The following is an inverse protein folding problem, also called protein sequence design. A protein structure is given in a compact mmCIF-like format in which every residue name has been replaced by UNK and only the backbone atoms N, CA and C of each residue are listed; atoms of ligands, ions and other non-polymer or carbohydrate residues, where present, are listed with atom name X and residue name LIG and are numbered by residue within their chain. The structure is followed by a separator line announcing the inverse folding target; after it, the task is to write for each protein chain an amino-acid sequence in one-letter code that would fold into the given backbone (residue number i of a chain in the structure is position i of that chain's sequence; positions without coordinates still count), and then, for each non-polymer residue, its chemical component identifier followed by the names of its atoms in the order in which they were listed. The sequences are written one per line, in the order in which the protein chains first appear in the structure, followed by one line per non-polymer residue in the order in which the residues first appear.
data_IF_677347121367
#
_entry.id   IF_677347121367
#
_cell.length_a   1.000
_cell.length_b   1.000
_cell.length_c   1.000
_cell.angle_alpha   90.00
_cell.angle_beta   90.00
_cell.angle_gamma   90.00
#
_symmetry.space_group_name_H-M   'P 1'
#
loop_
_entity.id
_entity.type
_entity.pdbx_description
1 polymer ?
#
# COMPACT_ATOMS: atom_id res chain seq x y z
N UNK A 1 15.39 -5.80 -9.56
CA UNK A 1 13.89 -5.49 -10.57
C UNK A 1 14.16 -4.88 -12.37
N UNK A 2 15.10 -4.92 -12.53
CA UNK A 2 15.39 -4.34 -14.08
C UNK A 2 14.88 -2.88 -14.09
N UNK A 3 14.40 -2.14 -13.46
CA UNK A 3 13.48 -0.79 -13.92
C UNK A 3 15.04 0.26 -13.71
N UNK A 4 15.00 0.79 -15.36
CA UNK A 4 15.56 1.79 -15.55
C UNK A 4 15.82 2.77 -14.14
N UNK A 5 16.87 3.55 -14.12
CA UNK A 5 17.33 4.51 -13.01
C UNK A 5 16.61 5.52 -13.53
N UNK A 6 16.36 5.95 -15.48
CA UNK A 6 15.42 7.62 -15.94
C UNK A 6 14.18 7.19 -15.55
N UNK A 7 13.80 5.48 -15.55
CA UNK A 7 12.36 5.67 -14.79
C UNK A 7 11.86 5.63 -13.32
N UNK A 8 13.11 5.63 -12.82
CA UNK A 8 12.54 6.00 -11.23
C UNK A 8 12.65 7.38 -10.90
N UNK A 9 11.40 7.80 -10.14
CA UNK A 9 11.65 9.32 -9.09
C UNK A 9 10.94 8.73 -7.81
N UNK A 10 12.20 9.53 -7.10
CA UNK A 10 11.87 9.32 -5.52
C UNK A 10 10.76 11.02 -5.58
N UNK A 11 9.50 10.47 -4.54
CA UNK A 11 8.04 11.09 -4.13
C UNK A 11 8.14 11.92 -2.96
N UNK A 12 9.18 11.65 -2.21
CA UNK A 12 9.57 12.24 -0.70
C UNK A 12 8.05 11.86 0.41
N UNK A 13 7.07 12.89 0.29
CA UNK A 13 5.57 12.88 0.63
C UNK A 13 4.54 13.39 0.38
N UNK A 14 4.93 13.53 -1.04
CA UNK A 14 3.80 14.35 -1.94
C UNK A 14 3.56 12.96 -3.41
N UNK A 15 2.59 12.35 -2.40
CA UNK A 15 2.08 11.31 -3.78
C UNK A 15 1.21 11.87 -4.52
N UNK A 16 -0.02 12.23 -4.23
CA UNK A 16 -1.06 12.87 -4.92
C UNK A 16 -0.51 13.95 -5.79
N UNK A 17 -0.05 14.79 -5.78
CA UNK A 17 0.86 15.84 -6.56
C UNK A 17 1.35 14.97 -7.93
N UNK A 18 2.19 13.88 -7.35
CA UNK A 18 3.12 13.13 -8.33
C UNK A 18 2.64 12.28 -9.07
N UNK A 19 1.17 11.50 -8.56
CA UNK A 19 -0.04 10.83 -9.41
C UNK A 19 -0.41 11.61 -10.42
N UNK A 20 -0.65 13.28 -10.56
CA UNK A 20 -1.03 14.08 -11.08
C UNK A 20 -0.30 14.55 -12.16
N UNK A 21 0.58 14.87 -11.92
CA UNK A 21 2.00 15.30 -12.80
C UNK A 21 2.12 14.06 -13.75
N UNK A 22 2.29 12.94 -13.28
CA UNK A 22 2.37 11.97 -14.25
C UNK A 22 1.57 11.66 -14.79
N UNK A 23 -0.29 12.03 -14.58
CA UNK A 23 -0.95 11.91 -15.81
C UNK A 23 -1.14 13.06 -16.61
N UNK A 24 -0.61 14.53 -16.27
CA UNK A 24 0.15 15.27 -17.15
C UNK A 24 0.64 14.92 -18.23
N UNK A 25 2.01 14.12 -17.90
CA UNK A 25 3.32 14.05 -18.51
C UNK A 25 2.98 12.72 -19.24
N UNK A 26 1.70 12.30 -19.33
CA UNK A 26 0.74 11.48 -20.24
C UNK A 26 1.64 9.57 -20.15
N UNK A 27 2.48 9.74 -18.64
CA UNK A 27 2.73 8.09 -18.74
C UNK A 27 1.90 7.19 -18.35
N UNK A 28 2.13 6.13 -19.22
CA UNK A 28 0.71 4.86 -19.34
C UNK A 28 0.77 3.99 -18.23
N UNK A 29 1.74 3.76 -17.12
CA UNK A 29 1.75 3.38 -16.22
C UNK A 29 2.29 3.40 -15.13
N UNK A 30 2.24 3.45 -13.62
CA UNK A 30 2.88 4.17 -12.61
C UNK A 30 3.07 2.83 -11.70
N UNK A 31 4.50 2.45 -11.53
CA UNK A 31 4.22 1.30 -10.46
C UNK A 31 4.89 2.20 -8.74
N UNK A 32 3.90 2.13 -8.04
CA UNK A 32 4.18 2.24 -6.76
C UNK A 32 5.01 1.46 -5.58
N UNK A 33 6.87 1.94 -5.54
CA UNK A 33 7.76 0.97 -4.69
C UNK A 33 7.62 1.81 -3.51
N UNK A 34 7.57 1.00 -2.29
CA UNK A 34 7.73 1.74 -1.23
C UNK A 34 7.72 0.89 -0.11
N UNK A 35 7.83 1.60 1.19
CA UNK A 35 7.63 1.12 2.46
C UNK A 35 6.08 0.97 2.92
N UNK A 36 5.44 -0.32 3.28
CA UNK A 36 4.75 -0.19 3.62
C UNK A 36 3.70 0.65 4.95
N UNK A 37 4.66 1.07 5.75
CA UNK A 37 4.04 2.03 6.86
C UNK A 37 3.95 3.48 6.08
N UNK A 38 4.54 3.65 4.69
CA UNK A 38 4.01 4.80 4.05
C UNK A 38 2.70 4.52 3.07
N UNK A 39 3.06 3.56 2.37
CA UNK A 39 1.99 3.07 1.63
C UNK A 39 0.73 2.72 1.67
N UNK A 40 0.38 2.04 3.19
CA UNK A 40 -0.76 1.58 3.22
C UNK A 40 -1.75 2.63 3.55
N UNK A 41 -1.49 4.44 3.82
CA UNK A 41 -2.06 5.26 3.59
C UNK A 41 -3.30 5.69 2.94
N UNK A 42 -2.51 5.51 1.41
CA UNK A 42 -3.30 5.32 0.20
C UNK A 42 -4.73 4.63 -0.29
N UNK A 43 -4.50 3.34 0.88
CA UNK A 43 -5.71 2.29 1.17
C UNK A 43 -7.12 3.19 1.92
N UNK A 44 -6.16 4.03 2.70
CA UNK A 44 -7.11 5.02 3.88
C UNK A 44 -7.49 6.21 2.77
N UNK A 45 -7.00 6.31 1.40
CA UNK A 45 -7.30 7.69 0.51
C UNK A 45 -6.61 9.51 1.06
N UNK A 46 -5.27 8.52 1.64
CA UNK A 46 -4.60 9.84 2.55
C UNK A 46 -2.91 9.86 1.35
N UNK A 47 -3.46 10.33 0.65
CA UNK A 47 -2.35 10.80 -0.53
C UNK A 47 -0.84 11.77 0.35
N UNK A 48 -0.99 12.44 0.68
CA UNK A 48 0.34 12.89 1.75
C UNK A 48 0.53 12.29 2.68
N UNK A 49 1.57 11.67 2.63
CA UNK A 49 2.13 10.15 3.20
C UNK A 49 2.67 10.95 4.72
N UNK A 50 3.38 11.99 4.93
CA UNK A 50 3.95 12.77 6.31
C UNK A 50 2.94 12.49 7.18
N UNK A 51 3.52 12.33 8.45
CA UNK A 51 2.64 11.83 9.45
C UNK A 51 1.76 12.77 10.58
N UNK A 52 2.94 13.91 10.42
CA UNK A 52 2.05 14.75 10.84
C UNK A 52 0.73 15.74 10.45
N UNK A 53 1.02 15.21 9.08
CA UNK A 53 -0.61 15.49 8.38
C UNK A 53 -2.19 14.78 8.67
N UNK A 54 -1.68 13.59 8.08
CA UNK A 54 -2.40 12.60 8.73
C UNK A 54 -1.78 11.40 8.96
N UNK A 55 -2.38 10.74 9.70
CA UNK A 55 -2.17 8.96 10.39
C UNK A 55 -3.52 8.36 10.73
N UNK A 56 -3.15 6.80 9.96
CA UNK A 56 -4.19 5.95 9.76
C UNK A 56 -4.26 5.11 9.81
N UNK A 57 -2.67 4.56 10.11
CA UNK A 57 -2.03 2.99 9.41
C UNK A 57 -3.05 2.20 9.88
N UNK A 58 -2.88 1.81 11.37
CA UNK A 58 -2.85 1.05 12.56
C UNK A 58 -4.88 0.70 11.72
N UNK A 59 -5.60 2.06 11.88
CA UNK A 59 -6.71 1.85 11.59
C UNK A 59 -7.41 1.51 10.24
N UNK A 60 -6.44 1.79 9.16
CA UNK A 60 -6.43 1.15 7.70
C UNK A 60 -6.78 -0.23 8.26
N UNK A 61 -5.17 -0.91 8.71
CA UNK A 61 -4.59 -2.18 8.44
C UNK A 61 -5.92 -3.09 8.96
N UNK A 62 -6.23 -2.15 10.40
CA UNK A 62 -7.43 -3.17 11.39
C UNK A 62 -8.17 -3.13 10.39
N UNK A 63 -9.09 -2.16 9.73
CA UNK A 63 -10.38 -1.65 8.77
C UNK A 63 -10.31 -3.19 7.75
N UNK A 64 -8.77 -3.61 6.79
CA UNK A 64 -8.67 -4.85 6.13
C UNK A 64 -8.78 -6.35 6.70
N UNK A 65 -8.04 -5.75 7.91
CA UNK A 65 -8.41 -7.12 8.76
C UNK A 65 -9.68 -7.81 8.95
N UNK A 66 -10.64 -6.88 9.38
CA UNK A 66 -11.63 -6.49 9.79
C UNK A 66 -13.05 -6.91 9.04
N UNK A 67 -12.00 -6.35 7.80
CA UNK A 67 -13.28 -6.84 6.32
C UNK A 67 -12.92 -8.38 6.01
N UNK A 68 -11.72 -8.73 6.25
CA UNK A 68 -11.56 -10.66 5.84
C UNK A 68 -11.79 -11.22 6.82
N UNK A 69 -12.59 -11.22 7.85
CA UNK A 69 -12.64 -11.89 8.56
C UNK A 69 -12.06 -12.19 10.46
N UNK A 70 -10.81 -11.15 10.31
CA UNK A 70 -9.41 -11.91 11.07
C UNK A 70 -10.47 -11.78 12.81
N UNK A 71 -10.34 -12.73 13.83
CA UNK A 71 -10.85 -12.57 15.33
C UNK A 71 -11.03 -11.47 16.06
N UNK A 72 -12.32 -11.22 16.51
CA UNK A 72 -12.02 -9.83 17.65
C UNK A 72 -10.54 -9.56 18.40
N UNK A 73 -10.52 -10.43 18.61
CA UNK A 73 -9.38 -10.84 19.88
C UNK A 73 -8.17 -9.99 18.74
N UNK A 74 -7.92 -10.55 17.42
CA UNK A 74 -6.65 -10.38 17.14
C UNK A 74 -6.84 -9.09 16.31
N UNK A 75 -7.88 -8.52 15.84
CA UNK A 75 -8.09 -7.23 15.61
C UNK A 75 -7.72 -6.17 16.38
N UNK A 76 -8.32 -6.55 18.19
CA UNK A 76 -7.85 -5.53 19.26
C UNK A 76 -6.43 -5.27 19.18
N UNK A 77 -5.45 -6.43 19.04
CA UNK A 77 -4.03 -6.43 18.99
C UNK A 77 -3.64 -5.80 17.81
N UNK A 78 -4.22 -6.21 16.84
CA UNK A 78 -3.27 -4.99 15.34
C UNK A 78 -3.55 -3.70 15.57
N UNK A 79 -4.44 -3.31 16.21
CA UNK A 79 -4.79 -1.61 16.27
C UNK A 79 -4.39 -1.24 17.24
N UNK A 80 -3.70 -1.79 18.65
CA UNK A 80 -3.01 -1.84 19.55
C UNK A 80 -1.60 -1.70 19.50
N UNK A 81 -1.21 -2.19 18.05
CA UNK A 81 0.25 -1.90 18.30
C UNK A 81 1.05 -0.36 17.85
N UNK A 82 2.23 -0.42 18.79
CA UNK A 82 2.86 1.02 18.61
C UNK A 82 3.43 1.17 16.99
N UNK A 83 3.14 0.64 15.91
CA UNK A 83 3.80 0.84 14.50
C UNK A 83 3.37 -0.48 13.53
N UNK A 84 2.93 -0.10 12.64
CA UNK A 84 2.68 -0.61 11.12
C UNK A 84 3.68 -1.85 11.44
N UNK A 85 4.66 -1.65 11.38
CA UNK A 85 6.15 -3.13 11.82
C UNK A 85 5.68 -4.15 12.86
N UNK A 86 5.03 -3.72 14.09
CA UNK A 86 4.35 -4.86 14.81
C UNK A 86 3.42 -5.01 14.58
N UNK A 87 2.44 -4.55 13.92
CA UNK A 87 1.51 -4.57 13.30
C UNK A 87 1.83 -5.86 12.64
N UNK A 88 2.64 -6.38 11.33
CA UNK A 88 3.10 -6.89 10.34
C UNK A 88 3.72 -8.10 11.15
N UNK A 89 4.29 -7.67 12.12
CA UNK A 89 4.81 -9.06 13.04
C UNK A 89 4.31 -9.67 13.44
N UNK A 90 3.04 -9.09 14.13
CA UNK A 90 1.75 -10.07 14.72
C UNK A 90 1.24 -10.81 13.57
N UNK A 91 0.62 -10.09 12.26
CA UNK A 91 -0.19 -11.29 11.36
C UNK A 91 0.98 -12.28 10.84
N UNK A 92 2.30 -12.16 11.11
CA UNK A 92 3.78 -12.91 10.40
C UNK A 92 3.01 -14.20 11.80
N UNK A 93 3.51 -13.59 12.98
CA UNK A 93 3.34 -14.96 14.11
C UNK A 93 1.99 -15.59 13.89
N UNK A 94 0.34 -14.59 14.11
CA UNK A 94 0.00 -15.62 13.75
C UNK A 94 -0.25 -16.64 12.19
N UNK A 95 0.26 -16.30 11.43
CA UNK A 95 0.83 -17.27 10.01
C UNK A 95 1.29 -18.41 10.64
N UNK A 96 2.96 -17.87 11.31
CA UNK A 96 3.29 -18.83 12.42
C UNK A 96 2.82 -20.26 12.79
N UNK A 97 2.10 -19.51 13.33
CA UNK A 97 1.32 -20.57 14.90
C UNK A 97 0.02 -21.21 14.08
N UNK A 98 -0.72 -20.21 13.90
CA UNK A 98 -1.87 -21.23 13.03
C UNK A 98 -1.76 -21.58 11.89
N UNK A 99 -1.00 -21.20 11.06
CA UNK A 99 -0.99 -22.01 9.99
C UNK A 99 -2.12 -21.37 8.76
N UNK A 100 -2.26 -20.20 8.84
CA UNK A 100 -3.13 -19.37 8.18
C UNK A 100 -2.11 -18.37 7.25
N UNK A 101 -2.63 -17.39 6.74
CA UNK A 101 -1.93 -16.84 5.46
C UNK A 101 -2.52 -15.44 5.54
N UNK A 102 -2.68 -14.96 6.86
CA UNK A 102 -3.17 -13.61 6.85
C UNK A 102 -2.42 -12.48 6.26
N UNK A 103 -1.07 -12.20 6.29
CA UNK A 103 -0.12 -11.19 5.94
C UNK A 103 -0.60 -11.13 4.34
N UNK A 104 -0.52 -12.17 3.62
CA UNK A 104 -0.82 -12.20 1.87
C UNK A 104 -2.18 -11.84 2.10
N UNK A 105 -2.98 -12.30 2.61
CA UNK A 105 -4.54 -12.34 2.48
C UNK A 105 -4.23 -10.67 2.57
N UNK A 106 -4.63 -9.99 3.95
CA UNK A 106 -4.22 -8.73 4.24
C UNK A 106 -3.33 -7.58 3.03
N UNK A 107 -2.36 -7.73 3.27
CA UNK A 107 -1.66 -7.08 2.34
C UNK A 107 -1.90 -7.58 0.39
N UNK A 108 -2.44 -8.23 0.12
CA UNK A 108 -3.19 -8.30 -0.81
C UNK A 108 -4.38 -7.36 -1.13
N UNK A 109 -5.10 -7.25 -0.23
CA UNK A 109 -6.36 -6.50 -0.12
C UNK A 109 -5.88 -4.92 -0.38
N UNK A 110 -4.84 -4.64 0.63
CA UNK A 110 -4.53 -3.14 1.21
C UNK A 110 -3.88 -2.77 -0.44
N UNK A 111 -2.86 -3.90 -1.57
CA UNK A 111 -2.32 -3.55 -2.48
C UNK A 111 -3.33 -3.45 -3.19
N UNK A 112 -4.24 -4.15 -4.00
CA UNK A 112 -5.45 -3.75 -4.84
C UNK A 112 -6.41 -2.30 -4.19
N UNK A 113 -6.30 -2.35 -2.79
CA UNK A 113 -6.99 -0.83 -2.25
C UNK A 113 -6.31 0.39 -3.12
N UNK A 114 -4.77 0.03 -3.06
CA UNK A 114 -3.74 1.24 -3.30
C UNK A 114 -3.76 1.75 -4.40
N UNK A 115 -4.05 0.73 -5.45
CA UNK A 115 -4.47 0.72 -6.93
C UNK A 115 -5.61 1.04 -7.29
N UNK A 116 -6.84 0.90 -6.84
CA UNK A 116 -8.01 1.39 -7.12
C UNK A 116 -8.18 2.99 -6.73
N UNK A 117 -7.80 3.19 -5.12
CA UNK A 117 -7.96 4.60 -4.84
C UNK A 117 -6.61 5.42 -5.43
N UNK A 118 -5.29 4.91 -6.08
CA UNK A 118 -4.75 5.64 -6.92
C UNK A 118 -5.74 6.50 -8.35
N UNK A 119 -5.91 5.27 -8.79
CA UNK A 119 -6.35 5.23 -10.16
C UNK A 119 -7.56 6.69 -10.17
N UNK A 120 -8.51 6.15 -8.70
CA UNK A 120 -9.47 7.09 -8.96
C UNK A 120 -8.85 8.62 -8.52
N UNK A 121 -8.51 8.99 -7.77
CA UNK A 121 -7.52 10.19 -7.51
C UNK A 121 -6.40 10.70 -8.64
N UNK A 122 -5.95 10.27 -9.53
CA UNK A 122 -5.91 10.48 -10.92
C UNK A 122 -7.24 11.18 -11.66
N UNK A 123 -8.00 9.94 -11.62
CA UNK A 123 -9.32 10.39 -12.55
C UNK A 123 -10.20 11.94 -11.69
N UNK A 124 -10.13 11.61 -10.99
CA UNK A 124 -10.83 12.58 -10.41
C UNK A 124 -10.08 13.92 -10.74
N UNK A 125 -8.82 14.15 -10.64
CA UNK A 125 -8.20 15.62 -10.89
C UNK A 125 -7.50 16.30 -12.43
N UNK A 126 -7.80 14.56 -13.13
CA UNK A 126 -7.05 14.92 -14.75
C UNK A 126 -8.43 14.15 -15.43
N UNK A 127 -9.21 13.26 -15.62
CA UNK A 127 -9.77 13.15 -15.80
C UNK A 127 -9.16 11.90 -17.03
N UNK A 128 -8.21 11.23 -16.56
CA UNK A 128 -7.43 9.47 -17.69
C UNK A 128 -7.38 8.91 -16.69
N UNK A 129 -7.57 8.04 -17.14
CA UNK A 129 -7.54 6.44 -16.72
C UNK A 129 -5.80 6.00 -16.71
N UNK A 130 -5.36 5.66 -15.70
CA UNK A 130 -4.03 5.57 -15.64
C UNK A 130 -3.64 4.20 -15.04
N UNK A 131 -3.06 2.85 -15.26
CA UNK A 131 -2.34 1.64 -14.67
C UNK A 131 -1.95 1.86 -13.43
N UNK A 132 -2.40 1.89 -12.13
CA UNK A 132 -1.20 2.22 -10.80
C UNK A 132 -1.38 0.74 -10.49
N UNK A 133 0.13 0.00 -10.31
CA UNK A 133 0.38 -0.92 -9.17
C UNK A 133 1.10 -0.65 -8.30
N UNK A 134 1.40 -1.93 -7.07
CA UNK A 134 1.99 -1.41 -6.17
C UNK A 134 2.22 -2.62 -5.51
N UNK A 135 3.81 -2.07 -5.15
CA UNK A 135 4.96 -3.41 -4.41
C UNK A 135 5.45 -2.51 -3.06
N UNK A 136 4.79 -3.52 -1.69
CA UNK A 136 5.12 -3.65 -0.19
C UNK A 136 5.98 -4.14 0.07
N UNK A 137 7.39 -3.53 0.33
CA UNK A 137 8.30 -3.98 1.36
C UNK A 137 8.39 -3.93 3.06
N UNK A 138 8.81 -3.89 3.78
CA UNK A 138 9.29 -4.05 4.91
C UNK A 138 10.08 -3.29 5.47
N UNK A 139 10.29 -2.97 7.22
CA UNK A 139 11.99 -2.25 7.35
C UNK A 139 12.82 -2.86 6.57
N UNK A 140 13.30 -4.05 6.90
CA UNK A 140 14.19 -4.66 6.22
C UNK A 140 14.43 -4.98 4.86
N UNK A 141 13.52 -4.04 4.11
CA UNK A 141 13.57 -4.03 2.57
C UNK A 141 13.11 -4.86 1.93
N UNK A 142 12.40 -6.18 2.71
CA UNK A 142 11.87 -7.53 2.06
C UNK A 142 10.57 -7.08 1.70
N UNK A 143 10.15 -7.56 -0.08
CA UNK A 143 9.42 -7.48 -0.29
C UNK A 143 8.37 -8.18 0.09
N UNK A 144 7.19 -7.69 0.58
CA UNK A 144 5.75 -8.25 1.26
C UNK A 144 4.85 -8.82 0.53
N UNK A 145 4.93 -7.64 -0.83
CA UNK A 145 3.45 -8.51 -1.76
C UNK A 145 3.37 -7.41 -2.96
N UNK A 146 3.41 -7.97 -3.69
CA UNK A 146 2.97 -7.14 -5.41
C UNK A 146 1.38 -7.45 -5.55
N UNK A 147 0.94 -6.13 -6.19
CA UNK A 147 -0.48 -6.37 -6.46
C UNK A 147 -0.54 -7.28 -7.60
N UNK A 148 -1.59 -7.27 -8.56
CA UNK A 148 -1.59 -7.95 -9.92
C UNK A 148 -1.36 -6.94 -10.88
N UNK A 149 -2.03 -5.70 -11.02
CA UNK A 149 -1.44 -4.83 -11.17
C UNK A 149 0.23 -4.47 -11.64
N UNK A 150 0.99 -4.21 -10.75
CA UNK A 150 2.45 -4.29 -10.54
C UNK A 150 3.08 -5.55 -11.23
N UNK A 151 2.55 -6.75 -11.13
CA UNK A 151 2.91 -8.00 -12.17
C UNK A 151 2.88 -7.75 -13.49
N UNK A 152 2.16 -7.40 -13.93
CA UNK A 152 1.67 -6.41 -15.62
C UNK A 152 2.30 -5.39 -15.87
N UNK A 153 2.61 -4.64 -14.66
CA UNK A 153 3.60 -3.58 -15.29
C UNK A 153 5.25 -4.01 -15.10
N UNK A 154 5.45 -4.79 -14.84
CA UNK A 154 6.98 -5.37 -14.09
C UNK A 154 7.44 -6.72 -15.67
N UNK A 155 6.29 -7.34 -16.22
CA UNK A 155 6.50 -7.98 -17.04
C UNK A 155 6.48 -7.43 -18.39
#
# INVERSE_FOLDING_TARGET
MGISPHQMIKTANWLGPMLVCASLAEVKSILLFGYHGKLIKLAGGIFHTHHHIADGRLEILTAHCANLGLPTFDLQKVFNCSTAEDALQYLRELDAIKGENWVIRVYGEITKTIDQRSQNYIYTHCEKNIKVGSVMFDRQRKIIIKSENADIILG
#
